data_IF_786217017225
#
_entry.id   IF_786217017225
#
_cell.length_a   1.000
_cell.length_b   1.000
_cell.length_c   1.000
_cell.angle_alpha   90.00
_cell.angle_beta   90.00
_cell.angle_gamma   90.00
#
_symmetry.space_group_name_H-M   'P 1'
#
loop_
_entity.id
_entity.type
_entity.pdbx_description
1 polymer ?
#
# COMPACT_ATOMS: atom_id res chain seq x y z
N UNK A 1 2.13 -23.37 -2.35
CA UNK A 1 0.82 -22.46 -3.81
C UNK A 1 0.01 -21.66 -2.34
N UNK A 2 -0.60 -22.06 -1.77
CA UNK A 2 -2.20 -21.42 -0.97
C UNK A 2 -1.90 -20.25 -0.33
N UNK A 3 -0.67 -19.85 0.26
CA UNK A 3 0.01 -18.58 0.53
C UNK A 3 -0.37 -17.50 -0.12
N UNK A 4 -0.38 -17.65 -1.62
CA UNK A 4 -0.63 -16.31 -2.30
C UNK A 4 -1.76 -16.43 -2.86
N UNK A 5 -2.99 -17.03 -2.83
CA UNK A 5 -4.39 -17.04 -2.52
C UNK A 5 -4.92 -16.27 -1.45
N UNK A 6 -4.16 -16.41 -0.07
CA UNK A 6 -4.51 -15.76 0.93
C UNK A 6 -4.38 -14.41 0.48
N UNK A 7 -2.99 -14.00 0.51
CA UNK A 7 -2.30 -12.29 -0.02
C UNK A 7 -3.28 -11.72 -1.22
N UNK A 8 -3.78 -12.61 -2.01
CA UNK A 8 -4.59 -11.81 -2.80
C UNK A 8 -6.13 -11.41 -2.47
N UNK A 9 -6.38 -12.35 -1.52
CA UNK A 9 -7.89 -12.35 -0.80
C UNK A 9 -7.55 -10.87 0.10
N UNK A 10 -6.46 -10.94 0.65
CA UNK A 10 -5.85 -9.95 1.93
C UNK A 10 -5.59 -8.65 0.89
N UNK A 11 -5.30 -8.40 -0.52
CA UNK A 11 -5.61 -7.29 -1.24
C UNK A 11 -6.80 -6.88 -1.69
N UNK A 12 -7.88 -7.41 -1.24
CA UNK A 12 -9.68 -7.23 -1.75
C UNK A 12 -9.98 -7.38 -0.15
N UNK A 13 -9.39 -6.84 0.69
CA UNK A 13 -9.96 -6.94 2.00
C UNK A 13 -10.75 -5.44 1.88
N UNK A 14 -10.62 -3.86 1.46
CA UNK A 14 -11.55 -3.30 1.33
C UNK A 14 -13.40 -3.84 1.09
N UNK A 15 -13.48 -4.94 -0.13
CA UNK A 15 -14.69 -5.62 -0.54
C UNK A 15 -15.17 -5.87 -0.01
N UNK A 16 -14.87 -7.18 1.09
CA UNK A 16 -15.36 -7.62 1.81
C UNK A 16 -15.32 -7.81 3.44
N UNK A 17 -14.80 -7.01 3.94
CA UNK A 17 -13.94 -7.14 5.55
C UNK A 17 -14.54 -5.18 5.70
N UNK A 18 -14.92 -5.35 7.18
CA UNK A 18 -15.31 -4.22 7.69
C UNK A 18 -14.23 -3.47 8.21
N UNK A 19 -13.81 -1.79 7.96
CA UNK A 19 -12.88 -1.11 7.96
C UNK A 19 -13.46 -0.72 9.79
N UNK A 20 -11.96 -1.04 10.38
CA UNK A 20 -11.95 -1.10 11.79
C UNK A 20 -10.70 0.34 11.84
N UNK A 21 -11.23 1.81 12.47
CA UNK A 21 -10.31 2.63 12.86
C UNK A 21 -9.33 2.15 14.36
N UNK A 22 -8.28 2.03 14.45
CA UNK A 22 -7.04 1.59 15.20
C UNK A 22 -6.22 2.63 15.53
N UNK A 23 -6.20 3.63 16.26
CA UNK A 23 -4.77 4.37 16.65
C UNK A 23 -4.22 5.20 15.26
N UNK A 24 -5.54 5.57 14.86
CA UNK A 24 -5.63 6.45 13.49
C UNK A 24 -5.04 5.69 12.38
N UNK A 25 -5.20 4.30 12.47
CA UNK A 25 -5.09 3.58 11.24
C UNK A 25 -5.74 2.71 11.03
N UNK A 26 -5.90 1.89 9.52
CA UNK A 26 -7.20 1.45 8.82
C UNK A 26 -6.85 0.33 9.28
N UNK A 27 -7.51 -0.88 9.77
CA UNK A 27 -7.66 -1.87 9.84
C UNK A 27 -9.05 -2.46 9.17
N UNK A 28 -9.02 -3.90 8.81
CA UNK A 28 -9.78 -4.40 8.31
C UNK A 28 -10.11 -5.31 9.12
N UNK A 29 -11.54 -5.77 9.65
CA UNK A 29 -11.99 -6.98 10.30
C UNK A 29 -12.40 -8.22 9.28
N UNK A 30 -11.04 -9.48 9.61
CA UNK A 30 -11.02 -10.60 9.13
C UNK A 30 -11.14 -11.72 10.03
N UNK A 31 -12.24 -12.05 10.55
CA UNK A 31 -11.69 -13.78 11.07
C UNK A 31 -11.14 -14.29 10.26
N UNK A 32 -10.59 -15.76 11.02
CA UNK A 32 -10.02 -16.74 10.21
C UNK A 32 -11.15 -17.85 9.55
N UNK A 33 -12.34 -17.69 9.78
CA UNK A 33 -13.54 -18.57 9.36
C UNK A 33 -14.24 -17.92 8.09
N UNK A 34 -14.17 -15.91 8.43
CA UNK A 34 -14.30 -15.47 7.28
C UNK A 34 -13.56 -15.54 5.99
N UNK A 35 -12.34 -15.98 6.08
CA UNK A 35 -11.16 -16.27 5.17
C UNK A 35 -11.39 -17.25 4.64
N UNK A 36 -12.04 -18.30 4.97
CA UNK A 36 -12.30 -20.02 4.78
C UNK A 36 -13.54 -19.82 4.09
N UNK A 37 -14.50 -19.00 4.15
CA UNK A 37 -16.05 -18.79 3.28
C UNK A 37 -15.55 -18.11 2.22
N UNK A 38 -14.55 -17.32 2.40
CA UNK A 38 -14.31 -16.05 0.72
C UNK A 38 -13.55 -17.20 0.09
N UNK A 39 -12.54 -18.40 0.34
CA UNK A 39 -12.02 -19.09 -0.50
C UNK A 39 -11.63 -20.61 0.25
N UNK A 40 -13.00 -21.05 -0.08
CA UNK A 40 -13.39 -22.15 0.51
C UNK A 40 -12.37 -23.54 -0.19
N UNK A 41 -12.41 -23.04 -1.76
CA UNK A 41 -11.33 -24.18 -2.13
C UNK A 41 -9.86 -24.29 -1.94
N UNK A 42 -9.84 -22.77 -1.43
CA UNK A 42 -8.35 -22.54 -0.81
C UNK A 42 -7.94 -22.83 0.39
N UNK A 43 -8.56 -22.60 1.21
CA UNK A 43 -8.36 -23.02 2.92
C UNK A 43 -10.18 -23.26 3.23
N UNK A 44 -9.73 -24.68 4.16
CA UNK A 44 -10.63 -25.46 4.39
C UNK A 44 -10.58 -25.43 6.08
N UNK A 45 -9.76 -25.47 6.52
CA UNK A 45 -9.92 -25.96 8.06
C UNK A 45 -9.00 -24.14 8.80
N UNK A 46 -8.80 -23.51 9.19
CA UNK A 46 -8.97 -21.91 10.20
C UNK A 46 -7.39 -22.48 10.91
N UNK A 47 -6.51 -23.65 11.27
CA UNK A 47 -5.51 -24.08 11.61
C UNK A 47 -4.92 -23.26 10.40
N UNK A 48 -5.17 -23.39 9.10
CA UNK A 48 -4.07 -23.42 7.88
C UNK A 48 -4.10 -22.17 7.41
N UNK A 49 -5.51 -21.59 8.00
CA UNK A 49 -5.40 -19.85 7.55
C UNK A 49 -4.34 -19.40 8.85
N UNK A 50 -4.54 -19.84 10.23
CA UNK A 50 -3.58 -19.15 10.98
C UNK A 50 -2.12 -19.31 10.72
N UNK A 51 -1.93 -20.30 10.41
CA UNK A 51 -0.18 -20.41 9.93
C UNK A 51 0.04 -19.59 8.87
N UNK A 52 -1.00 -19.66 7.76
CA UNK A 52 -0.33 -18.38 6.43
C UNK A 52 -0.21 -16.83 7.19
N UNK A 53 -1.27 -16.99 8.02
CA UNK A 53 -1.37 -15.55 8.11
C UNK A 53 0.01 -14.89 8.97
N UNK A 54 0.06 -16.58 10.11
CA UNK A 54 1.55 -16.47 10.71
C UNK A 54 2.67 -16.09 10.19
N UNK A 55 2.85 -16.47 8.90
CA UNK A 55 3.74 -16.72 8.18
C UNK A 55 4.01 -15.60 7.28
N UNK A 56 3.14 -14.50 6.88
CA UNK A 56 3.06 -13.50 6.45
C UNK A 56 2.78 -12.22 6.90
N UNK A 57 2.84 -12.63 8.92
CA UNK A 57 3.69 -11.53 9.42
C UNK A 57 4.76 -11.69 9.13
N UNK A 58 5.28 -12.64 9.84
CA UNK A 58 6.54 -12.87 9.63
C UNK A 58 7.19 -12.25 8.80
N UNK A 59 6.86 -12.15 7.58
CA UNK A 59 7.74 -11.50 6.39
C UNK A 59 7.19 -10.22 6.41
N UNK A 60 6.85 -9.58 7.52
CA UNK A 60 6.47 -8.30 7.59
C UNK A 60 5.20 -7.80 6.24
N UNK A 61 4.76 -8.66 5.80
CA UNK A 61 3.72 -8.29 4.48
C UNK A 61 2.79 -7.82 5.29
N UNK A 62 2.15 -8.26 5.96
CA UNK A 62 0.70 -7.73 6.92
C UNK A 62 1.38 -7.80 8.42
N UNK A 63 0.45 -6.58 8.78
CA UNK A 63 0.01 -6.18 10.26
C UNK A 63 -1.17 -6.90 11.00
N UNK A 64 -0.93 -7.67 11.74
CA UNK A 64 -2.12 -8.22 12.94
C UNK A 64 -2.72 -7.55 13.79
N UNK A 65 -3.70 -7.54 14.21
CA UNK A 65 -3.92 -6.42 15.76
C UNK A 65 -5.17 -7.38 16.00
N UNK A 66 -5.18 -7.75 17.74
CA UNK A 66 -6.65 -8.69 18.16
C UNK A 66 -7.40 -6.50 18.75
N UNK A 67 -8.36 -6.54 18.24
CA UNK A 67 -8.89 -5.76 19.04
C UNK A 67 -10.63 -6.13 19.66
N UNK A 68 -10.38 -6.41 20.94
CA UNK A 68 -11.39 -6.88 21.59
C UNK A 68 -11.30 -8.17 21.31
N UNK A 69 -12.69 -9.01 20.68
CA UNK A 69 -13.45 -10.14 19.74
C UNK A 69 -12.05 -10.06 18.41
N UNK A 70 -12.50 -9.54 18.14
CA UNK A 70 -12.01 -9.08 16.26
C UNK A 70 -10.88 -9.49 16.22
N UNK A 71 -10.30 -10.33 14.87
CA UNK A 71 -9.17 -10.31 14.15
C UNK A 71 -9.16 -8.99 13.31
N UNK A 72 -8.18 -8.47 13.50
CA UNK A 72 -7.74 -6.88 12.66
C UNK A 72 -6.28 -7.18 11.86
N UNK A 73 -6.47 -7.23 10.40
CA UNK A 73 -5.26 -7.22 9.26
C UNK A 73 -5.58 -6.19 8.53
N UNK A 74 -3.85 -5.38 8.26
CA UNK A 74 -3.73 -4.45 7.37
C UNK A 74 -2.60 -5.27 6.81
N UNK A 75 -2.82 -3.82 5.28
CA UNK A 75 -1.75 -4.54 5.00
C UNK A 75 -0.13 -3.45 5.26
N UNK A 76 1.22 -4.08 5.52
CA UNK A 76 1.72 -3.05 5.08
C UNK A 76 2.60 -2.73 4.08
N UNK A 77 3.47 -1.47 4.04
CA UNK A 77 3.60 -0.71 2.54
C UNK A 77 4.42 -1.81 1.96
N UNK A 78 5.14 -3.33 2.95
CA UNK A 78 5.92 -4.10 1.69
C UNK A 78 4.66 -5.06 1.44
N UNK A 79 3.68 -5.24 1.68
CA UNK A 79 2.92 -6.01 1.26
C UNK A 79 1.84 -5.14 0.37
N UNK A 80 1.79 -4.01 0.13
CA UNK A 80 1.69 -3.42 -0.99
C UNK A 80 2.07 -3.28 -1.97
N UNK A 81 3.52 -3.69 -2.23
CA UNK A 81 4.12 -3.84 -3.05
C UNK A 81 4.87 -5.18 -3.35
N UNK A 82 3.99 -6.00 -3.00
CA UNK A 82 4.24 -7.45 -3.10
C UNK A 82 3.35 -7.91 -4.15
N UNK A 83 2.94 -7.17 -4.87
CA UNK A 83 2.14 -7.61 -6.26
C UNK A 83 2.83 -6.78 -7.75
N UNK A 84 3.90 -6.04 -7.44
CA UNK A 84 4.02 -4.97 -7.72
C UNK A 84 5.02 -4.94 -8.85
N UNK A 85 5.48 -6.13 -8.64
CA UNK A 85 6.85 -6.75 -10.06
C UNK A 85 6.34 -6.97 -11.42
N UNK A 86 5.22 -6.28 -11.64
CA UNK A 86 5.03 -6.25 -13.00
C UNK A 86 4.75 -4.90 -13.89
N UNK A 87 5.83 -4.07 -13.47
CA UNK A 87 6.17 -2.63 -13.75
C UNK A 87 7.21 -2.61 -12.84
N UNK A 88 8.61 -1.97 -12.92
CA UNK A 88 9.06 -1.57 -12.14
C UNK A 88 9.44 -0.11 -11.86
N UNK A 89 7.72 0.68 -12.31
CA UNK A 89 7.56 2.47 -12.71
C UNK A 89 7.07 3.07 -11.63
N UNK A 90 6.91 2.15 -10.33
CA UNK A 90 5.88 3.31 -9.27
C UNK A 90 6.68 3.46 -7.94
N UNK A 91 7.62 4.52 -7.92
CA UNK A 91 8.84 5.27 -6.82
C UNK A 91 7.14 5.57 -5.60
N UNK A 92 7.81 4.87 -5.09
CA UNK A 92 7.08 5.34 -3.68
C UNK A 92 7.30 6.49 -3.44
N UNK A 93 5.91 7.87 -3.48
CA UNK A 93 6.42 9.11 -3.10
C UNK A 93 5.72 9.32 -1.86
N UNK A 94 6.65 8.62 -0.50
CA UNK A 94 6.79 9.33 0.41
C UNK A 94 7.70 10.63 0.16
N UNK A 95 7.53 11.37 -0.54
CA UNK A 95 8.44 12.54 -0.36
C UNK A 95 7.82 13.50 1.16
N UNK A 96 8.15 12.82 2.21
CA UNK A 96 8.41 13.68 3.79
C UNK A 96 9.52 13.56 4.21
N UNK A 97 10.74 14.07 3.91
CA UNK A 97 11.58 14.53 5.00
C UNK A 97 12.45 15.47 4.42
N UNK A 98 12.73 16.26 4.55
CA UNK A 98 13.85 17.50 4.41
C UNK A 98 14.98 17.18 4.14
N UNK A 99 15.43 18.27 3.01
CA UNK A 99 16.66 18.43 2.77
C UNK A 99 16.67 20.15 2.61
N UNK A 100 16.41 21.45 3.11
CA UNK A 100 16.43 22.42 3.17
C UNK A 100 18.18 22.56 3.43
N UNK A 101 19.08 22.60 2.56
CA UNK A 101 20.29 23.54 2.63
C UNK A 101 20.87 23.04 1.14
N UNK A 102 20.16 24.27 0.18
CA UNK A 102 21.62 24.86 -0.21
C UNK A 102 21.17 25.93 -1.73
N UNK A 103 20.25 26.66 -0.97
CA UNK A 103 20.11 28.05 -1.39
C UNK A 103 21.33 28.97 -1.50
N UNK A 104 22.45 28.44 -2.45
CA UNK A 104 23.54 29.04 -2.79
C UNK A 104 24.55 28.63 -4.22
N UNK A 105 23.54 29.09 -5.00
CA UNK A 105 24.48 30.08 -5.88
C UNK A 105 23.64 30.59 -7.57
N UNK A 106 23.28 31.69 -7.15
CA UNK A 106 22.75 32.67 -7.97
C UNK A 106 23.64 32.88 -9.45
N UNK A 107 23.61 32.45 -10.30
CA UNK A 107 24.10 32.72 -11.71
C UNK A 107 23.29 33.86 -12.21
N UNK A 108 23.43 34.96 -12.14
CA UNK A 108 23.02 36.41 -13.19
C UNK A 108 23.59 35.72 -14.64
N UNK A 109 23.36 35.71 -15.48
CA UNK A 109 23.42 36.28 -16.82
C UNK A 109 22.04 35.81 -18.03
N UNK A 110 21.81 36.79 -18.49
CA UNK A 110 20.92 37.02 -19.96
C UNK A 110 19.36 37.29 -19.51
N UNK A 111 18.81 37.88 -19.41
CA UNK A 111 17.39 38.11 -20.11
C UNK A 111 17.47 38.35 -21.13
N UNK A 112 16.60 37.97 -22.18
CA UNK A 112 16.84 38.28 -23.68
C UNK A 112 15.57 38.20 -23.57
N UNK A 113 14.33 39.00 -23.80
CA UNK A 113 12.59 39.52 -23.61
C UNK A 113 12.63 39.20 -25.22
N UNK A 114 13.35 39.08 -26.19
CA UNK A 114 12.77 39.29 -27.46
C UNK A 114 12.00 38.53 -27.90
N UNK A 115 10.80 38.20 -27.22
CA UNK A 115 9.55 37.49 -28.48
C UNK A 115 8.21 38.12 -27.78
N UNK A 116 8.29 40.04 -28.15
CA UNK A 116 7.50 40.78 -28.12
C UNK A 116 7.88 41.53 -29.36
N UNK A 117 7.65 41.08 -30.55
CA UNK A 117 7.34 42.46 -31.96
C UNK A 117 5.95 41.52 -32.38
N UNK A 118 4.86 42.22 -32.38
CA UNK A 118 3.44 42.12 -33.67
C UNK A 118 3.69 41.88 -34.64
N UNK A 119 3.59 41.04 -35.69
CA UNK A 119 3.29 41.08 -37.05
C UNK A 119 2.18 42.01 -37.39
N UNK A 120 2.38 43.37 -37.84
CA UNK A 120 0.99 43.82 -38.64
C UNK A 120 0.62 42.86 -40.07
N UNK A 121 -0.71 43.69 -40.21
CA UNK A 121 -1.66 43.22 -41.44
C UNK A 121 -0.78 43.23 -42.78
N UNK A 122 -0.85 42.31 -43.70
CA UNK A 122 -1.87 42.83 -45.24
C UNK A 122 -2.81 41.77 -45.68
#
# INVERSE_FOLDING_TARGET
MQQRALFDLLNQLHTWAEPVAIDGEIYYWASKQMICNEIPLAYNKIDTVYRALKTLREKGLINYRKHGEKDCISLTAKGKGWNSEINPTYKNTNINNTKISNIKKINKNGLDLSCFEQQPSE
#
